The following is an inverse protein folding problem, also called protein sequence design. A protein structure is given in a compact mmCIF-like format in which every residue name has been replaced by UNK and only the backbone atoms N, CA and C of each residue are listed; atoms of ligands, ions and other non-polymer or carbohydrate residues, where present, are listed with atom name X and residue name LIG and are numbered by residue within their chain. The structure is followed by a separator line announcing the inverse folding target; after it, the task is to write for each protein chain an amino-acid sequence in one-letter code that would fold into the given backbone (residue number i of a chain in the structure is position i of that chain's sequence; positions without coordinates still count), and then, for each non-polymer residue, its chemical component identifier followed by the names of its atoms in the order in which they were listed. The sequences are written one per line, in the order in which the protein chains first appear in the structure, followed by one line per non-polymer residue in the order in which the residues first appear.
data_IF_157186446834
#
_entry.id   IF_157186446834
#
_cell.length_a   1.000
_cell.length_b   1.000
_cell.length_c   1.000
_cell.angle_alpha   90.00
_cell.angle_beta   90.00
_cell.angle_gamma   90.00
#
_symmetry.space_group_name_H-M   'P 1'
#
loop_
_entity.id
_entity.type
_entity.pdbx_description
1 polymer ?
#
# COMPACT_ATOMS: atom_id res chain seq x y z
N UNK A 1 -0.32 -20.07 9.65
CA UNK A 1 0.17 -20.45 10.76
C UNK A 1 0.11 -18.94 11.77
N UNK A 2 0.91 -18.06 10.82
CA UNK A 2 0.63 -16.63 11.26
C UNK A 2 -1.38 -16.02 11.64
N UNK A 3 -2.11 -16.11 10.97
CA UNK A 3 -2.95 -15.89 10.74
C UNK A 3 -3.63 -16.52 12.32
N UNK A 4 -3.28 -17.65 12.98
CA UNK A 4 -3.54 -18.00 14.43
C UNK A 4 -2.61 -17.77 15.49
N UNK A 5 -1.38 -17.16 15.09
CA UNK A 5 -1.16 -15.84 15.56
C UNK A 5 -1.60 -14.91 16.16
N UNK A 6 -2.15 -14.16 15.02
CA UNK A 6 -2.46 -12.84 14.95
C UNK A 6 -3.90 -12.48 15.82
N UNK A 7 -4.81 -13.74 15.92
CA UNK A 7 -5.69 -14.07 16.28
C UNK A 7 -5.59 -14.33 18.08
N UNK A 8 -4.18 -14.93 18.35
CA UNK A 8 -3.62 -14.67 19.83
C UNK A 8 -3.51 -14.23 20.18
N UNK A 9 -2.67 -12.74 19.44
CA UNK A 9 -2.53 -11.51 19.97
C UNK A 9 -3.73 -10.65 20.23
N UNK A 10 -4.67 -10.58 19.59
CA UNK A 10 -5.70 -9.73 19.14
C UNK A 10 -6.83 -10.22 20.00
N UNK A 11 -6.79 -11.39 20.55
CA UNK A 11 -7.52 -12.42 21.98
C UNK A 11 -7.41 -11.74 23.47
N UNK A 12 -5.43 -11.92 23.28
CA UNK A 12 -5.03 -11.52 24.87
C UNK A 12 -5.97 -10.08 25.56
N UNK A 13 -6.23 -10.40 26.12
CA UNK A 13 -6.02 -8.65 27.42
C UNK A 13 -5.59 -7.99 28.46
N UNK A 14 -4.25 -8.83 28.64
CA UNK A 14 -2.83 -8.32 28.86
C UNK A 14 -1.79 -8.76 27.94
N UNK A 15 -1.16 -7.68 27.61
CA UNK A 15 0.04 -7.78 26.44
C UNK A 15 1.25 -6.92 26.60
N UNK A 16 2.34 -7.20 26.65
CA UNK A 16 2.95 -5.59 26.47
C UNK A 16 2.95 -4.97 25.23
N UNK A 17 2.73 -3.75 25.34
CA UNK A 17 2.35 -3.02 24.17
C UNK A 17 3.44 -3.31 23.28
N UNK A 18 4.76 -2.89 23.41
CA UNK A 18 6.38 -3.56 22.78
C UNK A 18 6.31 -4.44 21.99
N UNK A 19 6.02 -5.78 23.04
CA UNK A 19 6.22 -6.76 22.62
C UNK A 19 4.92 -7.61 21.17
N UNK A 20 4.16 -7.18 21.41
CA UNK A 20 2.65 -6.90 20.69
C UNK A 20 3.16 -6.32 19.45
N UNK A 21 3.69 -5.00 19.53
CA UNK A 21 3.86 -4.41 17.83
C UNK A 21 4.83 -4.76 17.24
N UNK A 22 5.88 -5.54 18.18
CA UNK A 22 7.05 -6.54 17.39
C UNK A 22 6.29 -7.36 16.46
N UNK A 23 5.90 -8.70 17.58
CA UNK A 23 5.12 -9.69 16.78
C UNK A 23 4.11 -9.35 15.51
N UNK A 24 3.30 -8.49 15.58
CA UNK A 24 2.30 -7.93 14.79
C UNK A 24 3.25 -7.65 13.49
N UNK A 25 4.36 -6.43 14.18
CA UNK A 25 5.04 -5.90 13.03
C UNK A 25 5.68 -7.18 12.08
N UNK A 26 6.62 -8.33 12.85
CA UNK A 26 7.06 -9.26 12.14
C UNK A 26 5.87 -10.42 11.12
N UNK A 27 5.01 -10.39 11.76
CA UNK A 27 3.52 -11.34 11.15
C UNK A 27 3.55 -9.95 9.98
N UNK A 28 3.76 -9.03 10.00
CA UNK A 28 3.17 -8.48 8.49
C UNK A 28 4.55 -8.10 7.23
N UNK A 29 5.16 -8.28 8.19
CA UNK A 29 6.56 -8.32 7.65
C UNK A 29 7.08 -9.64 6.48
N UNK A 30 6.48 -10.79 7.34
CA UNK A 30 6.43 -12.05 7.30
C UNK A 30 5.51 -12.17 5.66
N UNK A 31 4.44 -11.60 6.41
CA UNK A 31 3.35 -11.71 4.96
C UNK A 31 3.91 -10.19 3.59
N UNK A 32 5.20 -9.87 3.58
CA UNK A 32 5.37 -9.52 2.61
C UNK A 32 4.51 -8.28 2.27
N UNK A 33 4.08 -7.22 2.94
CA UNK A 33 2.85 -6.41 2.85
C UNK A 33 3.49 -5.12 2.43
N UNK A 34 4.92 -5.03 2.71
CA UNK A 34 5.40 -3.86 1.73
C UNK A 34 5.38 -4.31 -0.04
N UNK A 35 5.81 -5.65 -0.02
CA UNK A 35 5.41 -5.91 -2.04
C UNK A 35 3.80 -6.08 -2.13
N UNK A 36 2.82 -6.49 -1.18
CA UNK A 36 1.87 -6.31 -1.96
C UNK A 36 1.39 -4.97 -2.07
N UNK A 37 1.65 -3.76 -1.04
CA UNK A 37 1.53 -2.34 -1.12
C UNK A 37 2.33 -1.82 -2.63
N UNK A 38 3.49 -2.49 -2.43
CA UNK A 38 4.23 -1.73 -3.84
C UNK A 38 3.25 -1.92 -5.15
N UNK A 39 3.03 -3.72 -5.16
CA UNK A 39 2.42 -3.75 -6.24
C UNK A 39 0.79 -3.57 -6.54
N UNK A 40 0.44 -3.49 -5.53
CA UNK A 40 -1.04 -2.40 -5.73
C UNK A 40 -0.58 -0.76 -5.79
N UNK A 41 0.20 0.00 -5.39
CA UNK A 41 0.05 1.34 -5.84
C UNK A 41 0.85 1.17 -7.23
N UNK A 42 1.31 0.24 -7.87
CA UNK A 42 1.98 0.08 -9.47
C UNK A 42 0.39 0.01 -9.89
N UNK A 43 -0.36 -1.47 -9.88
CA UNK A 43 -1.15 -1.76 -10.64
C UNK A 43 -2.19 -0.68 -10.28
N UNK A 44 -2.45 0.18 -9.48
CA UNK A 44 -3.66 1.29 -9.75
C UNK A 44 -2.76 2.84 -10.15
N UNK A 45 -1.61 2.55 -10.19
CA UNK A 45 -1.31 3.80 -11.16
C UNK A 45 -1.22 3.45 -12.86
N UNK A 46 -0.86 2.61 -13.28
CA UNK A 46 -0.77 1.88 -14.49
C UNK A 46 -2.54 1.68 -14.85
N UNK A 47 -3.54 1.68 -13.46
CA UNK A 47 -5.21 1.67 -13.94
C UNK A 47 -5.19 3.03 -14.16
N UNK A 48 -4.62 4.28 -13.71
CA UNK A 48 -4.54 5.43 -13.82
C UNK A 48 -4.68 6.20 -14.99
N UNK A 49 -2.94 5.97 -15.40
CA UNK A 49 -2.61 5.60 -17.20
C UNK A 49 -3.19 5.15 -18.08
N UNK A 50 -3.86 3.92 -17.63
CA UNK A 50 -4.85 3.61 -18.91
C UNK A 50 -5.84 4.45 -18.97
N UNK A 51 -6.71 5.06 -17.86
CA UNK A 51 -7.90 5.79 -17.77
C UNK A 51 -7.69 7.06 -18.16
N UNK A 52 -6.40 7.45 -18.03
CA UNK A 52 -6.46 8.82 -18.43
C UNK A 52 -5.88 8.86 -20.15
N UNK A 53 -5.34 7.90 -20.63
CA UNK A 53 -4.86 7.64 -21.91
C UNK A 53 -6.81 7.31 -22.81
N UNK A 54 -7.74 6.67 -21.71
CA UNK A 54 -9.04 6.63 -22.85
C UNK A 54 -9.68 7.49 -22.76
N UNK A 55 -9.30 8.86 -22.13
CA UNK A 55 -10.13 10.36 -21.97
C UNK A 55 -9.75 11.07 -23.36
N UNK A 56 -10.69 11.21 -24.17
CA UNK A 56 -10.93 11.78 -25.67
C UNK A 56 -10.12 13.28 -25.06
N UNK A 57 -8.76 13.53 -24.46
CA UNK A 57 -8.74 14.67 -24.40
C UNK A 57 -7.28 15.42 -24.83
N UNK A 58 -6.64 16.49 -25.20
CA UNK A 58 -5.26 17.24 -25.69
C UNK A 58 -4.94 16.47 -24.52
N UNK A 59 -3.72 16.17 -24.98
CA UNK A 59 -2.71 15.62 -23.64
C UNK A 59 -1.78 16.66 -22.79
N UNK A 60 -2.17 18.18 -23.50
CA UNK A 60 -1.63 19.10 -22.31
C UNK A 60 -2.30 19.60 -21.40
N UNK A 61 -3.99 18.91 -21.47
CA UNK A 61 -4.52 18.63 -20.05
C UNK A 61 -4.83 17.76 -19.39
N UNK A 62 -4.38 16.36 -19.71
CA UNK A 62 -3.74 15.52 -19.08
C UNK A 62 -2.52 15.43 -17.81
N UNK A 63 -1.77 16.21 -18.41
CA UNK A 63 -0.40 16.64 -18.39
C UNK A 63 -0.04 17.22 -16.40
N UNK A 64 -0.77 17.89 -16.10
CA UNK A 64 -1.13 17.97 -14.76
C UNK A 64 -1.38 16.95 -13.97
N UNK A 65 -2.40 15.86 -14.74
CA UNK A 65 -3.02 15.04 -13.64
C UNK A 65 -1.84 13.91 -13.69
N UNK A 66 -1.42 13.40 -14.94
CA UNK A 66 0.07 12.56 -15.15
C UNK A 66 1.04 13.39 -14.19
N UNK A 67 1.82 14.54 -14.22
CA UNK A 67 2.77 15.15 -13.16
C UNK A 67 2.31 14.67 -11.51
N UNK A 68 0.58 15.11 -10.95
CA UNK A 68 0.37 14.75 -9.77
C UNK A 68 0.24 13.24 -9.55
N UNK A 69 0.45 12.42 -10.13
CA UNK A 69 0.33 11.16 -9.89
C UNK A 69 1.73 10.57 -10.21
N UNK A 70 2.33 11.06 -11.19
CA UNK A 70 3.96 10.88 -10.49
C UNK A 70 4.37 11.08 -9.30
N UNK A 71 3.82 12.39 -8.99
CA UNK A 71 4.27 13.06 -7.15
C UNK A 71 3.89 12.01 -6.47
N UNK A 72 2.37 11.71 -6.45
CA UNK A 72 1.75 11.24 -5.32
C UNK A 72 2.69 9.16 -5.80
N UNK A 73 3.55 8.99 -6.93
CA UNK A 73 3.91 7.62 -6.78
C UNK A 73 5.12 8.20 -5.87
N UNK A 74 5.75 8.75 -6.38
CA UNK A 74 7.24 8.98 -5.38
C UNK A 74 7.33 9.78 -4.48
N UNK A 75 6.40 9.74 -3.58
CA UNK A 75 6.31 10.84 -2.41
C UNK A 75 7.50 10.04 -1.32
N UNK A 76 8.38 10.95 -1.56
CA UNK A 76 9.25 10.64 -0.28
C UNK A 76 8.44 11.77 0.90
N UNK A 77 8.68 11.33 2.07
CA UNK A 77 8.16 12.02 3.51
C UNK A 77 8.68 11.24 4.25
#
# INVERSE_FOLDING_TARGET
IQRKELEKWLSLKHFDKDEKVEVVKKIYDELNLRTISENLIEKYYLASLECLSSVDVPDEQKKELIELSEDLMFRER
#
